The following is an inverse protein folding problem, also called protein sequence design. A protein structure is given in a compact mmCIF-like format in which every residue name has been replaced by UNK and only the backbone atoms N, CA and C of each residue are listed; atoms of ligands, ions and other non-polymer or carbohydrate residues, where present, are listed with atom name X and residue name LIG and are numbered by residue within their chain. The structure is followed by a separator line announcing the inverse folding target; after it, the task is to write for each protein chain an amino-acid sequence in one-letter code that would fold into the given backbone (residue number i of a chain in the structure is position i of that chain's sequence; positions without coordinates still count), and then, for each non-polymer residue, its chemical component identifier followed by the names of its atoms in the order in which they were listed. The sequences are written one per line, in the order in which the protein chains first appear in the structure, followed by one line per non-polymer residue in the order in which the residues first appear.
data_IF_783898675199
#
_entry.id   IF_783898675199
#
_cell.length_a   1.000
_cell.length_b   1.000
_cell.length_c   1.000
_cell.angle_alpha   90.00
_cell.angle_beta   90.00
_cell.angle_gamma   90.00
#
_symmetry.space_group_name_H-M   'P 1'
#
loop_
_entity.id
_entity.type
_entity.pdbx_description
1 polymer ?
#
# COMPACT_ATOMS: atom_id res chain seq x y z
N UNK A 1 -25.07 0.03 5.12
CA UNK A 1 -24.32 -0.79 5.55
C UNK A 1 -23.59 0.64 6.69
N UNK A 2 -23.84 -0.08 8.04
CA UNK A 2 -22.95 0.46 9.04
C UNK A 2 -21.68 -0.62 9.54
N UNK A 3 -20.94 0.69 9.90
CA UNK A 3 -19.51 -0.41 10.50
C UNK A 3 -18.84 -0.32 11.24
N UNK A 4 -19.77 -1.00 12.40
CA UNK A 4 -19.45 -0.16 13.69
C UNK A 4 -18.11 -1.11 13.90
N UNK A 5 -17.08 -0.21 14.36
CA UNK A 5 -15.56 0.02 14.76
C UNK A 5 -15.48 0.94 15.61
N UNK A 6 -15.43 0.98 16.81
CA UNK A 6 -14.20 1.29 18.43
C UNK A 6 -14.60 0.36 19.40
N UNK A 7 -13.34 0.00 19.78
CA UNK A 7 -13.05 0.70 20.46
C UNK A 7 -11.17 1.06 20.91
N UNK A 8 -10.61 1.86 20.63
CA UNK A 8 -9.43 2.16 20.84
C UNK A 8 -9.53 2.22 22.66
N UNK A 9 -8.59 1.26 23.23
CA UNK A 9 -7.79 1.04 24.17
C UNK A 9 -6.17 1.53 23.93
N UNK A 10 -5.49 2.96 24.74
CA UNK A 10 -4.64 3.58 24.47
C UNK A 10 -3.85 4.11 23.55
N UNK A 11 -4.43 4.83 22.51
CA UNK A 11 -3.72 5.37 21.01
C UNK A 11 -4.57 5.19 20.04
N UNK A 12 -5.33 6.22 19.39
CA UNK A 12 -6.64 6.33 18.72
C UNK A 12 -6.96 4.99 17.81
N UNK A 13 -7.62 4.59 17.47
CA UNK A 13 -7.91 3.84 16.84
C UNK A 13 -7.40 4.35 15.31
N UNK A 14 -6.54 3.29 14.48
CA UNK A 14 -6.92 3.65 13.21
C UNK A 14 -7.49 2.60 12.92
N UNK A 15 -8.32 3.47 11.70
CA UNK A 15 -8.89 2.86 10.63
C UNK A 15 -8.28 0.97 10.52
N UNK A 16 -8.74 0.01 10.26
CA UNK A 16 -8.14 -1.10 9.90
C UNK A 16 -7.25 -1.29 8.69
N UNK A 17 -6.21 -1.90 8.23
CA UNK A 17 -5.70 -1.46 6.81
C UNK A 17 -6.77 -1.53 5.54
N UNK A 18 -7.73 -2.39 5.13
CA UNK A 18 -8.41 -3.32 4.57
C UNK A 18 -9.33 -1.89 4.19
N UNK A 19 -9.75 -1.13 5.02
CA UNK A 19 -10.54 0.34 5.46
C UNK A 19 -9.96 1.18 4.90
N UNK A 20 -8.71 1.42 5.61
CA UNK A 20 -7.76 2.39 4.41
C UNK A 20 -7.66 1.83 3.35
N UNK A 21 -7.10 0.90 2.55
CA UNK A 21 -6.84 1.12 1.14
C UNK A 21 -8.33 1.45 0.81
N UNK A 22 -9.43 0.89 0.86
CA UNK A 22 -10.77 0.86 0.22
C UNK A 22 -11.20 2.57 -0.10
N UNK A 23 -10.91 3.20 1.60
CA UNK A 23 -10.76 5.06 1.26
C UNK A 23 -10.15 5.30 -0.04
N UNK A 24 -8.88 5.11 -0.31
CA UNK A 24 -7.81 5.70 -0.57
C UNK A 24 -8.45 4.81 -2.55
N UNK A 25 -8.79 3.62 -2.50
CA UNK A 25 -9.23 3.19 -3.58
C UNK A 25 -10.54 3.65 -4.72
N UNK A 26 -10.96 4.19 -3.34
CA UNK A 26 -12.60 4.83 -3.82
C UNK A 26 -12.81 5.39 -5.43
N UNK A 27 -13.55 4.82 -6.18
CA UNK A 27 -13.97 5.58 -7.53
C UNK A 27 -12.44 5.36 -8.79
N UNK A 28 -11.40 5.00 -7.74
CA UNK A 28 -10.36 4.12 -8.56
C UNK A 28 -10.28 2.92 -9.49
N UNK A 29 -10.62 2.66 -10.76
CA UNK A 29 -10.06 0.90 -11.26
C UNK A 29 -9.01 0.45 -11.01
N UNK A 30 -8.73 -0.86 -10.48
CA UNK A 30 -8.05 -1.28 -9.94
C UNK A 30 -7.25 -1.97 -11.88
N UNK A 31 -5.67 -1.11 -11.94
CA UNK A 31 -5.28 -1.45 -13.11
C UNK A 31 -4.49 -2.73 -13.09
N UNK A 32 -3.55 -2.96 -12.44
CA UNK A 32 -2.54 -4.15 -12.07
C UNK A 32 -2.47 -4.31 -11.09
N UNK A 33 -1.99 -5.83 -10.61
CA UNK A 33 -1.25 -6.54 -9.58
C UNK A 33 -0.23 -7.42 -10.19
N UNK A 34 0.71 -6.89 -9.11
CA UNK A 34 1.98 -7.99 -9.08
C UNK A 34 2.25 -7.99 -8.06
N UNK A 35 2.72 -10.02 -7.86
CA UNK A 35 4.02 -10.11 -6.70
C UNK A 35 5.02 -10.03 -7.13
N UNK A 36 5.44 -9.22 -5.97
CA UNK A 36 6.93 -8.88 -6.38
C UNK A 36 7.47 -10.08 -5.52
N UNK A 37 8.64 -10.35 -5.62
CA UNK A 37 9.74 -11.35 -5.23
C UNK A 37 10.51 -10.44 -4.09
N UNK A 38 10.05 -11.31 -3.06
CA UNK A 38 10.72 -11.15 -1.53
C UNK A 38 10.98 -11.60 -0.83
N UNK A 39 12.30 -11.31 -0.25
CA UNK A 39 13.09 -11.90 0.62
C UNK A 39 12.44 -12.77 2.17
N UNK A 40 13.22 -13.52 2.15
CA UNK A 40 13.09 -13.96 3.48
C UNK A 40 11.48 -14.94 3.40
N UNK A 41 10.65 -15.34 2.98
CA UNK A 41 9.23 -16.26 2.02
C UNK A 41 8.54 -14.91 2.68
N UNK A 42 8.89 -13.79 2.68
CA UNK A 42 7.97 -12.93 2.65
C UNK A 42 6.92 -12.76 0.71
N UNK A 43 5.55 -12.60 1.10
CA UNK A 43 5.23 -12.43 -0.13
C UNK A 43 4.44 -10.68 -0.42
N UNK A 44 4.66 -9.78 -1.25
CA UNK A 44 4.42 -8.69 -0.94
C UNK A 44 3.42 -8.60 -3.19
N UNK A 45 2.43 -7.95 -2.34
CA UNK A 45 1.89 -7.99 -3.35
C UNK A 45 1.61 -6.49 -3.51
N UNK A 46 1.70 -5.74 -4.89
CA UNK A 46 1.36 -4.48 -5.52
C UNK A 46 0.05 -4.55 -6.02
N UNK A 47 -0.73 -3.76 -5.71
CA UNK A 47 -2.01 -3.31 -6.99
C UNK A 47 -2.05 -1.50 -7.27
N UNK A 48 -2.06 -1.56 -8.09
CA UNK A 48 -2.27 -0.02 -8.81
C UNK A 48 -4.08 -0.16 -9.46
N UNK A 49 -4.24 1.28 -8.56
CA UNK A 49 -5.26 1.56 -8.55
C UNK A 49 -5.42 3.17 -9.48
N UNK A 50 -6.20 3.48 -10.41
CA UNK A 50 -5.71 4.39 -11.55
C UNK A 50 -4.41 4.87 -12.48
N UNK A 51 -3.88 5.53 -12.71
CA UNK A 51 -4.32 6.35 -14.14
C UNK A 51 -3.44 6.37 -14.97
N UNK A 52 -3.93 6.43 -16.17
CA UNK A 52 -3.43 7.93 -17.18
C UNK A 52 -4.45 8.73 -17.47
N UNK A 53 -5.72 8.59 -17.04
CA UNK A 53 -6.86 8.91 -16.36
C UNK A 53 -7.79 8.09 -15.72
N UNK A 54 -8.00 8.54 -14.41
CA UNK A 54 -8.27 10.35 -13.50
C UNK A 54 -7.07 10.25 -13.12
N UNK A 55 -7.32 11.67 -12.68
CA UNK A 55 -6.34 12.58 -12.07
C UNK A 55 -5.49 12.09 -10.93
N UNK A 56 -5.84 10.85 -9.83
CA UNK A 56 -5.61 10.55 -9.13
C UNK A 56 -4.63 8.62 -9.35
N UNK A 57 -3.84 8.30 -8.90
CA UNK A 57 -3.06 6.84 -8.85
C UNK A 57 -2.86 7.10 -7.43
N UNK A 58 -3.32 5.04 -7.00
CA UNK A 58 -3.12 4.76 -5.52
C UNK A 58 -2.35 3.61 -5.42
N UNK A 59 -1.21 3.37 -5.69
CA UNK A 59 -0.45 2.16 -5.28
C UNK A 59 -0.52 1.62 -3.81
N UNK A 60 -1.09 0.39 -3.68
CA UNK A 60 -1.08 -0.40 -2.39
C UNK A 60 -0.50 -1.46 -2.72
N UNK A 61 0.32 -1.71 -1.31
CA UNK A 61 1.66 -3.02 -1.69
C UNK A 61 0.78 -3.57 -0.14
N UNK A 62 0.50 -4.42 -0.13
CA UNK A 62 0.59 -5.52 0.90
C UNK A 62 1.65 -6.83 1.26
N UNK A 63 2.44 -6.97 2.65
CA UNK A 63 3.47 -7.67 2.75
C UNK A 63 2.86 -9.07 4.16
N UNK A 64 2.76 -10.14 3.37
CA UNK A 64 2.25 -11.39 3.80
C UNK A 64 3.44 -12.30 4.70
N UNK A 65 3.30 -11.98 5.85
CA UNK A 65 4.53 -13.10 6.48
C UNK A 65 5.24 -11.78 7.26
N UNK A 66 5.31 -9.96 7.35
CA UNK A 66 5.92 -9.06 7.58
C UNK A 66 5.52 -9.19 9.04
N UNK A 67 5.97 -7.86 9.69
CA UNK A 67 5.15 -7.32 11.29
C UNK A 67 5.07 -5.55 11.01
N UNK A 68 4.84 -5.42 12.24
CA UNK A 68 4.62 -4.07 12.28
C UNK A 68 6.09 -3.06 12.32
N UNK A 69 6.93 -3.34 11.00
CA UNK A 69 8.52 -2.86 10.70
C UNK A 69 8.14 -1.92 9.37
N UNK A 70 9.08 -0.91 9.21
CA UNK A 70 9.28 -0.21 7.97
C UNK A 70 10.27 -1.32 7.02
N UNK A 71 9.62 -1.54 5.82
CA UNK A 71 10.20 -2.29 5.55
C UNK A 71 11.21 -1.73 4.25
N UNK A 72 12.50 -1.43 4.97
CA UNK A 72 13.51 -1.04 4.17
C UNK A 72 14.89 -1.67 3.77
N UNK A 73 14.79 -2.90 5.24
CA UNK A 73 15.76 -3.67 5.43
C UNK A 73 16.12 -5.02 4.40
N UNK A 74 17.52 -5.64 4.40
CA UNK A 74 17.71 -6.30 3.05
C UNK A 74 16.59 -7.75 3.66
N UNK A 75 16.01 -8.01 4.83
CA UNK A 75 15.09 -9.12 5.27
C UNK A 75 13.54 -8.40 5.12
N UNK A 76 13.24 -7.51 4.68
CA UNK A 76 12.06 -7.04 5.08
C UNK A 76 11.03 -6.82 3.36
N UNK A 77 11.20 -7.80 2.58
CA UNK A 77 10.38 -7.96 1.12
C UNK A 77 10.18 -6.90 -0.05
N UNK A 78 10.48 -5.63 0.39
CA UNK A 78 10.59 -4.49 0.08
C UNK A 78 11.81 -3.18 0.54
N UNK A 79 11.99 -2.63 -0.31
CA UNK A 79 12.60 -1.21 -0.48
C UNK A 79 11.74 -0.38 -0.48
N UNK A 80 10.69 -0.27 0.50
CA UNK A 80 9.69 0.62 0.21
C UNK A 80 10.29 2.12 0.21
N UNK A 81 11.55 2.63 0.88
CA UNK A 81 11.73 4.02 0.46
C UNK A 81 12.30 4.43 -1.02
N UNK A 82 12.52 2.96 -1.49
CA UNK A 82 13.15 3.48 -3.05
C UNK A 82 11.97 3.41 -3.69
N UNK A 83 10.71 2.32 -3.39
CA UNK A 83 9.40 2.19 -3.91
C UNK A 83 8.91 3.42 -3.85
N UNK A 84 8.44 4.42 -2.58
CA UNK A 84 8.35 5.91 -2.21
C UNK A 84 9.07 7.03 -3.45
N UNK A 85 10.13 6.74 -4.03
CA UNK A 85 10.94 7.58 -4.65
C UNK A 85 10.58 7.17 -6.11
N UNK A 86 10.44 6.08 -6.51
CA UNK A 86 9.83 5.60 -8.15
C UNK A 86 8.71 5.99 -7.87
N UNK A 87 8.03 5.88 -7.41
CA UNK A 87 6.30 6.17 -7.81
C UNK A 87 6.51 7.89 -7.94
N UNK A 88 6.69 8.79 -7.04
CA UNK A 88 6.63 9.93 -7.25
C UNK A 88 8.10 10.73 -8.34
N UNK A 89 8.65 9.93 -8.51
CA UNK A 89 9.84 10.18 -10.12
C UNK A 89 9.29 10.12 -11.08
N UNK A 90 8.34 9.79 -11.77
CA UNK A 90 7.35 9.59 -12.88
C UNK A 90 6.66 10.71 -12.86
N UNK A 91 6.67 11.86 -12.07
CA UNK A 91 5.83 13.05 -12.30
C UNK A 91 7.04 14.33 -11.68
N UNK A 92 8.48 14.03 -11.88
CA UNK A 92 9.74 15.17 -11.50
C UNK A 92 9.33 14.73 -12.84
N UNK A 93 9.45 16.01 -14.14
CA UNK A 93 9.28 16.72 -15.29
C UNK A 93 10.37 17.52 -15.62
N UNK A 94 11.81 17.49 -17.20
CA UNK A 94 12.58 18.05 -17.25
C UNK A 94 12.14 19.71 -17.40
#
# INVERSE_FOLDING_TARGET
MQVTGKTATDGGAYEPTPATRDFWAQGLPRRQQDTLTAANNLTVTRTQYGGPAPDREFLYYEIVGGGHVWPSGPEQGLQASEEIWRFFSRYVGE
#
